data_IF_888595422467
#
_entry.id   IF_888595422467
#
_cell.length_a   1.000
_cell.length_b   1.000
_cell.length_c   1.000
_cell.angle_alpha   90.00
_cell.angle_beta   90.00
_cell.angle_gamma   90.00
#
_symmetry.space_group_name_H-M   'P 1'
#
loop_
_entity.id
_entity.type
_entity.pdbx_description
1 polymer ?
#
# COMPACT_ATOMS: atom_id res chain seq x y z
N UNK A 1 -3.24 0.08 6.76
CA UNK A 1 -2.67 1.41 5.87
C UNK A 1 -3.38 1.81 4.57
N UNK A 2 -2.93 0.80 3.81
CA UNK A 2 -3.25 1.45 2.06
C UNK A 2 -4.57 0.94 1.55
N UNK A 3 -4.95 0.03 2.48
CA UNK A 3 -6.65 -0.85 1.59
C UNK A 3 -7.49 -0.22 2.63
N UNK A 4 -7.32 0.11 4.00
CA UNK A 4 -8.66 0.70 5.08
C UNK A 4 -8.38 2.07 4.99
N UNK A 5 -7.46 2.29 5.14
CA UNK A 5 -6.82 3.87 5.85
C UNK A 5 -6.86 4.95 4.61
N UNK A 6 -5.93 4.51 3.04
CA UNK A 6 -5.56 4.95 2.40
C UNK A 6 -4.45 5.80 2.37
N UNK A 7 -3.15 5.27 3.03
CA UNK A 7 -2.04 5.80 3.43
C UNK A 7 -1.06 4.62 3.22
N UNK A 8 -0.08 5.06 2.38
CA UNK A 8 1.17 4.27 2.12
C UNK A 8 2.33 4.84 3.26
N UNK A 9 3.01 4.34 4.17
CA UNK A 9 4.51 4.16 4.79
C UNK A 9 5.34 3.99 3.47
N UNK A 10 6.40 4.66 2.72
CA UNK A 10 6.71 4.03 1.75
C UNK A 10 8.08 3.54 2.03
N UNK A 11 9.05 4.59 3.03
CA UNK A 11 10.10 3.38 3.61
C UNK A 11 10.24 3.69 5.17
N UNK A 12 9.51 2.22 5.87
CA UNK A 12 9.21 1.97 6.56
C UNK A 12 10.85 1.31 7.43
N UNK A 13 11.65 2.02 8.20
CA UNK A 13 13.02 1.35 8.45
C UNK A 13 12.56 1.03 9.94
N UNK A 14 13.38 -0.34 10.20
CA UNK A 14 13.44 -0.55 11.30
C UNK A 14 13.42 -0.06 12.83
N UNK A 15 14.16 1.49 12.40
CA UNK A 15 14.61 2.47 13.74
C UNK A 15 13.43 3.01 13.93
N UNK A 16 12.36 3.21 12.85
CA UNK A 16 11.07 3.98 12.80
C UNK A 16 9.85 3.06 13.40
N UNK A 17 10.12 1.93 14.51
CA UNK A 17 9.32 0.93 14.49
C UNK A 17 9.75 0.53 15.97
N UNK A 18 9.05 1.14 17.65
CA UNK A 18 9.53 0.74 18.62
C UNK A 18 8.40 -0.15 19.40
N UNK A 19 8.84 -1.03 20.08
CA UNK A 19 8.02 -2.12 20.69
C UNK A 19 8.02 -1.01 21.94
N UNK A 20 6.83 -1.11 21.96
CA UNK A 20 6.43 0.13 23.70
C UNK A 20 5.82 -0.92 24.39
N UNK A 21 5.50 -0.86 26.47
CA UNK A 21 4.69 -1.76 26.84
C UNK A 21 3.52 -2.42 26.60
N UNK A 22 3.36 -3.75 27.21
CA UNK A 22 2.34 -3.85 26.66
C UNK A 22 2.02 -4.45 25.76
N UNK A 23 3.01 -4.92 24.44
CA UNK A 23 2.98 -5.08 23.23
C UNK A 23 2.25 -3.95 21.95
N UNK A 24 2.64 -2.94 22.27
CA UNK A 24 1.73 -1.87 21.20
C UNK A 24 3.00 -1.13 20.30
N UNK A 25 3.17 -0.80 19.65
CA UNK A 25 3.91 -0.01 18.27
C UNK A 25 3.53 1.00 18.16
N UNK A 26 4.85 1.58 18.20
CA UNK A 26 4.60 3.21 17.80
C UNK A 26 5.79 3.27 16.72
N UNK A 27 4.76 4.15 16.04
CA UNK A 27 5.53 4.45 14.45
C UNK A 27 6.07 5.98 14.80
N UNK A 28 7.75 6.17 14.35
CA UNK A 28 7.99 7.14 15.19
C UNK A 28 8.20 8.99 13.66
N UNK A 29 8.46 7.93 12.79
CA UNK A 29 8.83 8.97 11.13
C UNK A 29 7.61 8.65 10.13
N UNK A 30 7.11 9.85 9.76
CA UNK A 30 6.28 10.41 8.76
C UNK A 30 6.65 10.76 7.54
N UNK A 31 7.58 11.02 7.47
CA UNK A 31 8.73 11.90 6.45
C UNK A 31 8.33 11.45 5.31
N UNK A 32 8.19 10.24 5.01
CA UNK A 32 7.75 9.48 3.67
C UNK A 32 6.41 8.52 3.42
N UNK A 33 5.24 9.48 3.97
CA UNK A 33 3.93 8.56 4.08
C UNK A 33 2.90 9.47 2.49
N UNK A 34 2.47 8.70 1.50
CA UNK A 34 1.66 8.99 0.69
C UNK A 34 0.50 9.06 0.80
N UNK A 35 -0.54 9.60 0.71
CA UNK A 35 -2.46 9.32 0.51
C UNK A 35 -2.31 8.37 -0.86
N UNK A 36 -2.92 7.66 -1.11
CA UNK A 36 -3.47 6.54 -1.88
C UNK A 36 -5.07 7.31 -2.25
N UNK A 37 -5.12 7.77 -3.41
CA UNK A 37 -6.50 7.70 -3.87
C UNK A 37 -7.51 6.56 -3.76
N UNK A 38 -8.52 6.97 -3.72
CA UNK A 38 -9.32 5.60 -3.91
C UNK A 38 -9.40 4.19 -5.24
N UNK A 39 -9.27 5.51 -5.90
CA UNK A 39 -9.67 4.70 -7.52
C UNK A 39 -8.11 3.57 -7.70
N UNK A 40 -7.02 4.26 -6.98
CA UNK A 40 -5.58 3.08 -7.10
C UNK A 40 -5.66 2.41 -6.03
N UNK A 41 -6.53 2.44 -4.99
CA UNK A 41 -6.51 2.10 -3.86
C UNK A 41 -7.76 0.72 -4.36
N UNK A 42 -8.83 0.91 -4.60
CA UNK A 42 -9.37 -0.29 -5.33
C UNK A 42 -8.43 -1.00 -6.53
N UNK A 43 -8.06 -0.35 -7.59
CA UNK A 43 -7.17 -1.31 -8.42
C UNK A 43 -6.30 -2.05 -7.79
N UNK A 44 -5.31 -1.14 -6.82
CA UNK A 44 -4.72 -2.34 -5.61
C UNK A 44 -4.97 -3.87 -4.93
N UNK A 45 -6.32 -3.13 -4.72
CA UNK A 45 -7.28 -4.78 -4.05
C UNK A 45 -8.06 -5.36 -5.19
N UNK A 46 -8.09 -4.81 -6.42
CA UNK A 46 -8.05 -5.87 -7.22
C UNK A 46 -6.82 -7.33 -7.77
N UNK A 47 -6.17 -6.01 -8.07
CA UNK A 47 -4.79 -7.23 -8.21
C UNK A 47 -4.40 -7.75 -7.12
N UNK A 48 -4.28 -8.02 -5.87
CA UNK A 48 -4.43 -8.38 -4.48
C UNK A 48 -5.30 -9.69 -4.85
N UNK A 49 -6.25 -9.68 -5.29
CA UNK A 49 -7.35 -10.76 -5.25
C UNK A 49 -7.57 -11.53 -6.68
N UNK A 50 -6.75 -10.79 -7.87
CA UNK A 50 -5.81 -11.29 -9.09
C UNK A 50 -5.44 -12.49 -8.73
N UNK A 51 -4.03 -12.45 -8.16
CA UNK A 51 -3.06 -13.09 -7.92
C UNK A 51 -3.65 -13.98 -6.91
N UNK A 52 -4.48 -13.61 -5.63
CA UNK A 52 -5.11 -14.80 -5.42
C UNK A 52 -5.61 -15.83 -5.75
N UNK A 53 -6.38 -15.57 -6.51
CA UNK A 53 -7.09 -16.40 -7.71
C UNK A 53 -6.51 -16.79 -8.40
N UNK A 54 -5.40 -16.73 -8.89
CA UNK A 54 -4.30 -17.12 -9.88
C UNK A 54 -4.41 -16.97 -11.32
N UNK A 55 -5.14 -15.53 -11.32
CA UNK A 55 -5.80 -14.99 -12.86
C UNK A 55 -5.08 -14.01 -13.63
N UNK A 56 -3.79 -14.90 -14.02
CA UNK A 56 -3.18 -13.76 -14.97
C UNK A 56 -3.19 -12.54 -15.84
N UNK A 57 -4.41 -12.70 -16.19
CA UNK A 57 -4.68 -11.40 -17.39
C UNK A 57 -5.28 -10.76 -16.55
N UNK A 58 -6.23 -10.76 -15.14
CA UNK A 58 -6.41 -9.89 -14.36
C UNK A 58 -5.55 -9.15 -13.53
N UNK A 59 -4.40 -10.16 -13.15
CA UNK A 59 -3.27 -9.59 -12.20
C UNK A 59 -2.45 -8.72 -13.25
N UNK A 60 -2.33 -9.21 -14.81
CA UNK A 60 -1.21 -7.99 -15.69
C UNK A 60 -1.95 -7.13 -15.89
N UNK A 61 -3.41 -6.76 -15.70
CA UNK A 61 -4.59 -5.59 -16.23
C UNK A 61 -4.52 -4.73 -14.65
N UNK A 62 -4.39 -5.22 -13.77
CA UNK A 62 -4.01 -5.16 -12.41
C UNK A 62 -2.99 -4.19 -12.31
N UNK A 63 -1.66 -4.67 -12.45
CA UNK A 63 -0.66 -4.15 -12.47
C UNK A 63 -0.31 -2.78 -13.29
N UNK A 64 -1.05 -2.93 -15.04
CA UNK A 64 -0.71 -1.89 -15.85
C UNK A 64 -1.52 -0.69 -15.71
N UNK A 65 -2.66 -0.66 -15.06
CA UNK A 65 -3.64 0.08 -13.94
C UNK A 65 -3.00 0.72 -13.26
N UNK A 66 -2.28 0.48 -12.32
CA UNK A 66 -1.49 0.73 -11.13
C UNK A 66 -0.32 1.27 -11.60
N UNK A 67 0.42 1.08 -12.36
CA UNK A 67 1.18 1.65 -13.21
C UNK A 67 1.19 3.51 -13.53
N UNK A 68 0.12 3.52 -14.05
CA UNK A 68 -0.67 4.74 -14.67
C UNK A 68 -0.64 5.43 -13.73
N UNK A 69 -0.84 5.16 -12.41
CA UNK A 69 -1.26 6.30 -11.10
C UNK A 69 0.10 6.64 -11.07
N UNK A 70 1.22 6.21 -10.93
CA UNK A 70 2.43 6.37 -10.27
C UNK A 70 3.40 7.56 -10.74
N UNK A 71 2.75 8.16 -12.10
CA UNK A 71 3.55 9.32 -13.12
C UNK A 71 2.62 10.29 -12.85
N UNK A 72 1.57 10.43 -11.70
CA UNK A 72 0.68 11.44 -11.65
C UNK A 72 1.68 12.41 -10.75
N UNK A 73 2.25 13.64 -10.91
CA UNK A 73 2.93 14.42 -9.57
C UNK A 73 2.02 14.69 -8.55
#
# INVERSE_FOLDING_TARGET
>A
MILKSGFFHAVPHPGNILICKHSEVALLDYGQVKELPNPLRLGYANLVLAIADNDQIRASEGLSNAGSWGLIP
#
